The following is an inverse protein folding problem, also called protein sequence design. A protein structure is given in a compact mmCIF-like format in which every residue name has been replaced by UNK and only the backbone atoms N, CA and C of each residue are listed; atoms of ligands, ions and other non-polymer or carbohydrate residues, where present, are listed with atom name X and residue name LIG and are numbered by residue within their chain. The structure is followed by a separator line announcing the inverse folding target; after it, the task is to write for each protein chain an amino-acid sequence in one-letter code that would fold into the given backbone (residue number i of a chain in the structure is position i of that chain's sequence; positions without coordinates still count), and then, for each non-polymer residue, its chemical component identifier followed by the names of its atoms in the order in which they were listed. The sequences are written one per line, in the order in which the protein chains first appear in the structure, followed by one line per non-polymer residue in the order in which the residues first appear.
data_IF_684237589133
#
_entry.id   IF_684237589133
#
_cell.length_a   1.000
_cell.length_b   1.000
_cell.length_c   1.000
_cell.angle_alpha   90.00
_cell.angle_beta   90.00
_cell.angle_gamma   90.00
#
_symmetry.space_group_name_H-M   'P 1'
#
loop_
_entity.id
_entity.type
_entity.pdbx_description
1 polymer ?
#
# COMPACT_ATOMS: atom_id res chain seq x y z
N UNK A 1 1.26 -13.79 -24.70
CA UNK A 1 1.81 -14.10 -23.47
C UNK A 1 1.53 -13.22 -22.08
N UNK A 2 2.39 -12.76 -22.50
CA UNK A 2 2.55 -11.18 -21.55
C UNK A 2 1.52 -10.04 -21.92
N UNK A 3 1.16 -9.98 -23.36
CA UNK A 3 0.08 -9.40 -23.47
C UNK A 3 -1.69 -9.41 -22.90
N UNK A 4 -1.48 -11.38 -23.03
CA UNK A 4 -2.66 -12.00 -22.24
C UNK A 4 -2.57 -11.82 -21.45
N UNK A 5 -1.88 -11.78 -20.11
CA UNK A 5 -1.35 -11.33 -18.75
C UNK A 5 -2.27 -9.92 -18.59
N UNK A 6 -1.34 -8.65 -19.58
CA UNK A 6 -2.30 -7.15 -19.66
C UNK A 6 -3.72 -7.18 -19.79
N UNK A 7 -3.82 -8.40 -20.61
CA UNK A 7 -5.30 -8.58 -21.34
C UNK A 7 -6.72 -8.87 -20.05
N UNK A 8 -6.05 -9.98 -19.71
CA UNK A 8 -7.01 -10.58 -18.54
C UNK A 8 -6.70 -9.98 -16.97
N UNK A 9 -5.69 -9.31 -17.03
CA UNK A 9 -5.76 -8.11 -15.78
C UNK A 9 -6.91 -7.07 -15.86
N UNK A 10 -6.57 -6.83 -17.19
CA UNK A 10 -8.18 -5.85 -17.36
C UNK A 10 -9.45 -6.39 -17.55
N UNK A 11 -9.59 -7.13 -17.52
CA UNK A 11 -10.76 -8.44 -18.08
C UNK A 11 -11.01 -8.65 -16.66
N UNK A 12 -10.59 -9.09 -15.40
CA UNK A 12 -10.71 -8.92 -14.15
C UNK A 12 -11.06 -8.11 -13.41
N UNK A 13 -9.90 -6.50 -13.60
CA UNK A 13 -10.46 -5.25 -13.44
C UNK A 13 -12.11 -5.10 -13.67
N UNK A 14 -12.89 -5.22 -14.52
CA UNK A 14 -13.89 -5.22 -15.32
C UNK A 14 -14.88 -5.95 -14.32
N UNK A 15 -14.64 -7.64 -14.27
CA UNK A 15 -15.19 -7.74 -13.43
C UNK A 15 -15.61 -7.83 -11.82
N UNK A 16 -14.00 -7.18 -11.34
CA UNK A 16 -13.91 -6.97 -9.68
C UNK A 16 -15.10 -5.24 -9.50
N UNK A 17 -14.99 -4.54 -10.67
CA UNK A 17 -15.48 -2.99 -10.77
C UNK A 17 -17.76 -3.28 -10.76
N UNK A 18 -17.64 -4.59 -11.67
CA UNK A 18 -19.09 -4.91 -11.40
C UNK A 18 -19.74 -5.23 -10.45
N UNK A 19 -18.81 -6.05 -9.92
CA UNK A 19 -19.38 -6.34 -7.87
C UNK A 19 -19.17 -5.57 -7.29
N UNK A 20 -17.97 -4.98 -7.48
CA UNK A 20 -17.84 -3.83 -6.20
C UNK A 20 -17.96 -2.57 -5.91
N UNK A 21 -17.96 -1.84 -7.65
CA UNK A 21 -17.66 -0.45 -7.85
C UNK A 21 -16.31 -0.04 -7.95
N UNK A 22 -15.31 -1.08 -7.60
CA UNK A 22 -13.86 -0.91 -7.73
C UNK A 22 -12.91 -1.98 -8.43
N UNK A 23 -12.42 -1.27 -9.87
CA UNK A 23 -11.52 -2.37 -10.45
C UNK A 23 -10.21 -2.82 -9.95
N UNK A 24 -9.84 -3.80 -9.95
CA UNK A 24 -8.62 -4.05 -9.46
C UNK A 24 -7.23 -3.12 -10.15
N UNK A 25 -8.00 -2.75 -11.45
CA UNK A 25 -7.07 -1.93 -12.13
C UNK A 25 -6.38 -0.47 -11.10
N UNK A 26 -5.09 -0.44 -10.77
CA UNK A 26 -4.86 0.66 -10.38
C UNK A 26 -4.42 2.18 -11.12
N UNK A 27 -3.89 1.66 -12.20
CA UNK A 27 -3.16 2.37 -12.98
C UNK A 27 -3.11 1.48 -14.30
N UNK A 28 -2.95 2.20 -15.42
CA UNK A 28 -2.61 1.48 -17.00
C UNK A 28 -1.81 2.39 -17.71
N UNK A 29 -0.75 2.00 -18.94
CA UNK A 29 0.27 3.12 -19.13
C UNK A 29 0.67 2.57 -20.74
N UNK A 30 -0.31 1.64 -20.85
CA UNK A 30 0.08 0.78 -22.14
C UNK A 30 -0.57 0.72 -23.59
N UNK A 31 -0.42 -0.07 -24.48
CA UNK A 31 -0.86 0.09 -26.23
C UNK A 31 -2.25 -0.05 -25.66
N UNK A 32 -2.97 1.45 -26.36
CA UNK A 32 -4.22 1.35 -26.67
C UNK A 32 -5.24 0.11 -26.78
N UNK A 33 -4.44 -0.87 -27.66
CA UNK A 33 -5.61 -2.26 -27.86
C UNK A 33 -5.46 -3.13 -26.71
N UNK A 34 -4.79 -2.80 -25.48
CA UNK A 34 -4.19 -3.91 -23.92
C UNK A 34 -5.30 -2.56 -23.07
N UNK A 35 -5.86 -1.46 -23.53
CA UNK A 35 -6.42 -0.75 -22.23
C UNK A 35 -7.75 -1.63 -21.15
N UNK A 36 -7.72 -1.59 -20.39
CA UNK A 36 -8.81 -2.31 -19.50
C UNK A 36 -9.94 -1.90 -19.68
N UNK A 37 -10.23 -0.46 -20.28
CA UNK A 37 -11.86 -0.15 -20.60
C UNK A 37 -12.11 -0.57 -21.49
N UNK A 38 -11.32 -1.24 -22.44
CA UNK A 38 -12.13 -1.60 -23.80
C UNK A 38 -11.79 -3.25 -23.62
N UNK A 39 -11.57 -3.89 -22.95
CA UNK A 39 -11.71 -5.56 -22.34
C UNK A 39 -12.89 -5.80 -21.85
N UNK A 40 -13.31 -7.19 -22.25
CA UNK A 40 -14.39 -7.41 -22.11
C UNK A 40 -14.48 -7.76 -20.64
N UNK A 41 -15.86 -7.73 -20.27
CA UNK A 41 -16.83 -8.29 -19.00
C UNK A 41 -17.06 -9.62 -18.72
N UNK A 42 -16.40 -10.08 -18.44
CA UNK A 42 -16.21 -12.22 -18.31
C UNK A 42 -16.72 -12.48 -17.54
N UNK A 43 -17.56 -13.47 -17.37
CA UNK A 43 -18.11 -14.10 -16.15
C UNK A 43 -17.10 -15.20 -15.48
N UNK A 44 -17.26 -15.14 -14.19
CA UNK A 44 -16.46 -15.72 -13.09
C UNK A 44 -15.57 -17.12 -13.65
N UNK A 45 -16.82 -18.33 -14.71
CA UNK A 45 -15.96 -19.47 -14.92
C UNK A 45 -14.95 -19.43 -16.36
N UNK A 46 -15.28 -18.40 -16.65
CA UNK A 46 -14.81 -17.97 -17.95
C UNK A 46 -12.84 -17.17 -17.97
N UNK A 47 -13.41 -16.41 -17.16
CA UNK A 47 -11.82 -16.18 -16.41
C UNK A 47 -11.14 -16.46 -15.43
N UNK A 48 -11.58 -17.54 -14.76
CA UNK A 48 -10.77 -18.65 -14.15
C UNK A 48 -9.84 -19.42 -15.34
N UNK A 49 -10.84 -20.08 -16.16
CA UNK A 49 -10.40 -21.07 -17.32
C UNK A 49 -9.22 -20.31 -18.09
N UNK A 50 -9.08 -18.80 -18.29
CA UNK A 50 -8.31 -18.09 -19.28
C UNK A 50 -6.95 -17.61 -18.41
N UNK A 51 -7.53 -17.87 -16.78
CA UNK A 51 -5.90 -17.65 -15.78
C UNK A 51 -5.69 -18.62 -15.42
N UNK A 52 -6.13 -19.94 -16.04
CA UNK A 52 -5.45 -21.20 -15.48
C UNK A 52 -4.61 -21.06 -17.13
N UNK A 53 -5.18 -20.85 -18.33
CA UNK A 53 -4.57 -21.17 -19.22
C UNK A 53 -3.49 -20.37 -19.70
N UNK A 54 -3.40 -18.95 -19.18
CA UNK A 54 -1.94 -17.82 -18.90
C UNK A 54 -1.00 -18.51 -18.17
N UNK A 55 -1.74 -19.24 -17.03
CA UNK A 55 -0.82 -19.89 -15.91
C UNK A 55 0.20 -21.00 -16.32
N UNK A 56 -0.16 -22.02 -17.54
CA UNK A 56 0.04 -22.86 -17.49
C UNK A 56 1.34 -22.93 -19.20
N UNK A 57 1.15 -21.48 -19.55
CA UNK A 57 2.00 -20.81 -20.57
C UNK A 57 3.37 -20.42 -20.05
N UNK A 58 3.73 -20.14 -19.06
CA UNK A 58 4.91 -19.30 -17.92
C UNK A 58 5.79 -20.09 -18.49
N UNK A 59 5.49 -21.01 -18.33
CA UNK A 59 6.86 -22.23 -18.17
C UNK A 59 7.93 -21.54 -19.46
N UNK A 60 7.73 -21.10 -20.38
CA UNK A 60 8.51 -20.05 -21.22
C UNK A 60 9.25 -19.08 -21.00
N UNK A 61 8.88 -18.31 -19.75
CA UNK A 61 9.67 -17.06 -19.18
C UNK A 61 11.31 -18.27 -18.40
N UNK A 62 12.27 -18.01 -18.93
CA UNK A 62 13.34 -18.47 -18.69
C UNK A 62 13.70 -17.90 -17.09
N UNK A 63 13.79 -16.63 -17.27
CA UNK A 63 14.26 -15.93 -16.20
C UNK A 63 12.58 -16.36 -14.78
N UNK A 64 13.58 -16.72 -13.94
CA UNK A 64 12.75 -17.32 -13.27
C UNK A 64 11.98 -16.46 -11.81
N UNK A 65 12.69 -15.21 -11.44
CA UNK A 65 12.32 -14.53 -10.69
C UNK A 65 11.16 -13.66 -11.20
N UNK A 66 10.93 -13.45 -12.81
CA UNK A 66 10.43 -12.71 -13.35
C UNK A 66 8.69 -13.50 -13.62
N UNK A 67 9.01 -15.01 -13.88
CA UNK A 67 8.72 -16.02 -13.88
C UNK A 67 7.06 -16.51 -12.74
N UNK A 68 8.24 -16.36 -11.79
CA UNK A 68 7.77 -16.60 -10.55
C UNK A 68 6.67 -15.15 -9.70
N UNK A 69 7.18 -13.95 -10.47
CA UNK A 69 6.35 -12.82 -10.30
C UNK A 69 4.68 -12.89 -10.50
N UNK A 70 4.68 -13.13 -12.18
CA UNK A 70 3.36 -13.40 -13.08
C UNK A 70 2.96 -14.47 -12.62
N UNK A 71 3.41 -15.58 -12.00
CA UNK A 71 2.88 -16.63 -11.22
C UNK A 71 1.77 -16.08 -10.30
N UNK A 72 2.47 -15.16 -8.91
CA UNK A 72 1.71 -15.12 -8.59
C UNK A 72 0.80 -13.95 -8.44
N UNK A 73 1.18 -12.51 -8.92
CA UNK A 73 -0.25 -12.14 -9.69
C UNK A 73 -1.11 -13.05 -10.20
N UNK A 74 -1.22 -13.45 -11.28
CA UNK A 74 -2.42 -14.03 -11.92
C UNK A 74 -2.75 -15.38 -11.16
N UNK A 75 -2.34 -15.98 -9.81
CA UNK A 75 -3.02 -16.74 -8.77
C UNK A 75 -3.50 -15.61 -7.82
N UNK A 76 -2.97 -14.41 -7.30
CA UNK A 76 -3.96 -12.93 -6.50
C UNK A 76 -5.03 -12.90 -7.52
N UNK A 77 -5.31 -12.80 -8.49
CA UNK A 77 -6.25 -12.31 -9.82
C UNK A 77 -7.16 -13.73 -9.87
N UNK A 78 -7.29 -14.77 -9.56
CA UNK A 78 -7.69 -16.14 -9.33
C UNK A 78 -8.34 -15.67 -8.01
N UNK A 79 -7.72 -15.65 -6.95
CA UNK A 79 -8.60 -15.47 -5.79
C UNK A 79 -9.14 -14.47 -5.94
N UNK A 80 -9.05 -13.59 -6.81
CA UNK A 80 -10.32 -12.38 -6.30
C UNK A 80 -11.17 -12.73 -7.05
N UNK A 81 -11.42 -13.54 -8.48
CA UNK A 81 -12.30 -13.94 -9.12
C UNK A 81 -13.26 -14.92 -8.36
N UNK A 82 -12.68 -15.86 -7.28
CA UNK A 82 -13.57 -16.97 -7.08
C UNK A 82 -14.24 -16.37 -5.41
N UNK A 83 -13.31 -15.38 -5.28
CA UNK A 83 -13.70 -14.39 -3.94
C UNK A 83 -15.18 -14.30 -4.06
N UNK A 84 -14.93 -13.11 -5.34
CA UNK A 84 -16.32 -12.07 -5.64
C UNK A 84 -17.40 -13.05 -6.17
N UNK A 85 -16.56 -14.35 -7.13
CA UNK A 85 -18.08 -15.42 -7.64
C UNK A 85 -18.89 -15.88 -6.49
N UNK A 86 -18.23 -15.45 -5.35
CA UNK A 86 -18.91 -15.97 -3.77
C UNK A 86 -18.50 -17.93 -3.83
N UNK A 87 -17.33 -17.88 -4.15
CA UNK A 87 -16.94 -19.36 -3.56
C UNK A 87 -16.54 -19.19 -2.64
N UNK A 88 -16.74 -20.41 -1.44
CA UNK A 88 -16.47 -20.04 -0.14
C UNK A 88 -14.71 -20.10 -0.27
N UNK A 89 -14.47 -19.24 0.40
CA UNK A 89 -12.77 -19.39 1.20
C UNK A 89 -12.43 -18.61 2.25
N UNK A 90 -11.53 -19.27 3.76
CA UNK A 90 -11.44 -18.38 4.31
C UNK A 90 -10.97 -17.26 4.04
N UNK A 91 -10.94 -16.25 5.08
CA UNK A 91 -10.69 -14.47 5.20
C UNK A 91 -8.97 -15.39 4.99
N UNK A 92 -8.31 -15.69 5.60
CA UNK A 92 -6.92 -15.91 5.74
C UNK A 92 -6.66 -17.05 4.73
N UNK A 93 -6.79 -17.92 3.64
CA UNK A 93 -6.73 -18.24 2.35
C UNK A 93 -6.78 -16.77 1.04
N UNK A 94 -7.93 -15.80 1.74
CA UNK A 94 -7.97 -14.81 0.39
C UNK A 94 -6.17 -14.00 1.04
N UNK A 95 -6.53 -13.37 2.39
CA UNK A 95 -5.10 -12.29 2.35
C UNK A 95 -4.25 -13.22 1.80
N UNK A 96 -3.92 -14.40 2.39
CA UNK A 96 -2.66 -15.25 1.44
C UNK A 96 -1.85 -15.62 0.46
N UNK A 97 -3.20 -15.79 -0.44
CA UNK A 97 -3.20 -16.25 -1.35
C UNK A 97 -3.00 -14.82 -2.55
N UNK A 98 -3.79 -13.17 -2.08
CA UNK A 98 -3.64 -11.87 -3.05
C UNK A 98 -2.48 -11.66 -2.21
N UNK A 99 -1.80 -11.98 -1.27
CA UNK A 99 -0.88 -10.74 -0.70
C UNK A 99 0.42 -12.00 -0.29
N UNK A 100 0.88 -13.54 -0.58
CA UNK A 100 1.71 -14.22 -0.33
C UNK A 100 2.47 -14.10 0.78
N UNK A 101 1.62 -13.70 2.23
CA UNK A 101 1.71 -13.60 3.40
C UNK A 101 1.10 -14.14 4.31
N UNK A 102 0.93 -14.54 5.35
CA UNK A 102 1.02 -15.51 6.57
C UNK A 102 -0.20 -14.26 6.73
N UNK A 103 -1.55 -13.88 7.12
CA UNK A 103 -2.68 -13.26 8.11
C UNK A 103 -2.31 -13.99 9.78
N UNK A 104 -1.76 -13.13 10.13
CA UNK A 104 -1.68 -13.71 11.57
C UNK A 104 -2.30 -12.33 12.86
N UNK A 105 -2.75 -12.79 13.75
CA UNK A 105 -3.30 -11.74 14.83
C UNK A 105 -2.13 -11.50 15.91
N UNK A 106 -2.09 -10.47 16.60
CA UNK A 106 -0.96 -10.17 17.17
C UNK A 106 -1.75 -10.55 18.49
N UNK A 107 -0.72 -11.15 18.96
CA UNK A 107 -0.99 -11.86 20.30
C UNK A 107 -1.66 -10.41 21.25
N UNK A 108 -2.08 -10.64 22.63
CA UNK A 108 -2.62 -9.31 23.47
C UNK A 108 -0.63 -9.09 24.33
N UNK A 109 -0.06 -10.06 24.71
CA UNK A 109 1.09 -9.54 25.27
C UNK A 109 2.20 -8.92 24.20
N UNK A 110 2.46 -9.00 22.51
CA UNK A 110 2.56 -7.89 21.83
C UNK A 110 2.09 -6.76 21.79
N UNK A 111 0.98 -6.48 22.19
CA UNK A 111 -0.08 -5.47 21.55
C UNK A 111 0.71 -4.64 23.42
N UNK A 112 0.44 -5.47 24.38
CA UNK A 112 0.92 -4.50 25.69
C UNK A 112 2.27 -3.94 25.60
N UNK A 113 3.37 -4.45 24.95
CA UNK A 113 4.56 -4.31 25.01
C UNK A 113 4.63 -2.84 24.32
N UNK A 114 3.67 -2.92 22.92
CA UNK A 114 3.70 -2.00 21.73
C UNK A 114 3.17 -0.44 22.56
N UNK A 115 1.95 -0.77 23.61
CA UNK A 115 1.35 0.35 24.06
C UNK A 115 2.54 0.86 25.38
N UNK A 116 3.08 -0.20 25.94
CA UNK A 116 4.30 0.12 27.18
C UNK A 116 5.28 1.22 26.12
N UNK A 117 5.31 1.08 24.95
CA UNK A 117 6.35 1.93 24.24
C UNK A 117 5.94 3.14 23.68
N UNK A 118 4.56 3.16 23.46
CA UNK A 118 3.78 4.69 22.81
C UNK A 118 3.88 5.21 24.74
N UNK A 119 3.68 4.26 25.66
CA UNK A 119 3.44 5.63 26.78
C UNK A 119 4.47 6.06 27.16
N UNK A 120 5.96 5.17 27.10
CA UNK A 120 7.38 5.75 27.25
C UNK A 120 7.41 7.26 26.07
N UNK A 121 7.21 6.71 24.95
CA UNK A 121 7.24 7.67 24.19
C UNK A 121 6.29 9.54 24.12
N UNK A 122 5.09 9.23 24.85
CA UNK A 122 4.21 10.54 25.22
C UNK A 122 4.73 10.74 26.87
N UNK A 123 5.55 10.04 27.26
CA UNK A 123 5.44 10.72 28.65
C UNK A 123 5.56 11.86 28.83
N UNK A 124 6.71 12.78 27.97
CA UNK A 124 6.70 14.30 28.14
C UNK A 124 5.46 15.10 27.59
N UNK A 125 4.21 14.71 27.05
CA UNK A 125 3.74 14.92 26.13
C UNK A 125 2.40 15.19 27.29
N UNK A 126 1.35 16.33 27.26
CA UNK A 126 0.47 16.66 28.04
C UNK A 126 -0.89 15.35 28.11
N UNK A 127 -1.65 15.77 29.16
CA UNK A 127 -2.37 14.49 29.33
C UNK A 127 -2.69 13.75 30.61
N UNK A 128 -3.59 13.13 31.45
CA UNK A 128 -3.86 12.35 32.81
C UNK A 128 -3.62 11.33 32.78
N UNK A 129 -3.88 10.66 31.57
CA UNK A 129 -3.90 9.21 31.07
C UNK A 129 -3.22 8.90 29.94
N UNK A 130 -2.82 7.69 29.75
CA UNK A 130 -2.28 7.68 28.12
C UNK A 130 -2.81 7.43 26.96
N UNK A 131 -4.75 7.26 27.43
CA UNK A 131 -5.77 8.00 26.13
C UNK A 131 -5.47 9.51 25.94
N UNK A 132 -5.81 9.73 27.10
CA UNK A 132 -5.98 11.52 27.11
C UNK A 132 -4.50 12.26 26.19
N UNK A 133 -2.98 11.54 26.57
CA UNK A 133 -2.08 11.79 25.92
C UNK A 133 -2.05 11.61 24.82
N UNK A 134 -2.23 10.34 23.98
CA UNK A 134 -2.87 9.48 22.71
C UNK A 134 -3.29 10.38 21.55
N UNK A 135 -4.63 11.02 22.16
CA UNK A 135 -5.64 11.60 21.88
C UNK A 135 -4.95 13.44 21.27
N UNK A 136 -4.81 14.00 22.69
CA UNK A 136 -3.82 15.55 22.90
C UNK A 136 -2.88 15.20 21.45
N UNK A 137 -2.01 14.49 21.45
CA UNK A 137 -1.23 14.69 21.05
C UNK A 137 -1.59 14.09 18.89
N UNK A 138 -2.26 13.23 18.81
CA UNK A 138 -3.14 12.87 17.54
C UNK A 138 -4.08 14.67 16.98
N UNK A 139 -4.64 15.20 17.99
CA UNK A 139 -5.13 16.30 17.85
C UNK A 139 -4.25 17.56 17.93
N UNK A 140 -3.17 17.64 18.39
CA UNK A 140 -2.27 18.80 18.17
C UNK A 140 -1.85 18.92 16.86
N UNK A 141 -1.88 19.93 16.00
CA UNK A 141 -1.80 20.76 15.21
C UNK A 141 -2.96 19.95 13.28
N UNK A 142 -4.02 19.67 13.85
CA UNK A 142 -5.08 19.32 13.22
C UNK A 142 -5.45 21.04 12.36
N UNK A 143 -5.65 20.41 11.29
CA UNK A 143 -6.14 21.99 9.88
C UNK A 143 -7.22 21.08 9.51
N UNK A 144 -8.26 22.18 9.44
CA UNK A 144 -9.86 21.41 8.35
C UNK A 144 -10.07 22.57 7.26
N UNK A 145 -10.95 21.99 6.65
CA UNK A 145 -11.50 23.23 5.82
C UNK A 145 -10.38 24.25 4.88
N UNK A 146 -10.83 25.40 5.17
CA UNK A 146 -10.01 26.48 3.83
C UNK A 146 -8.32 26.09 4.39
N UNK A 147 -7.95 26.18 5.35
CA UNK A 147 -6.85 26.47 6.18
C UNK A 147 -6.11 24.88 5.39
N UNK A 148 -6.86 23.53 5.41
CA UNK A 148 -6.57 22.05 5.20
C UNK A 148 -6.09 22.44 3.38
N UNK A 149 -7.12 22.77 2.57
CA UNK A 149 -7.30 23.11 1.26
C UNK A 149 -5.85 23.92 1.12
N UNK A 150 -5.22 25.33 1.86
CA UNK A 150 -4.54 26.07 1.50
C UNK A 150 -3.36 25.33 1.58
N UNK A 151 -3.33 24.32 2.80
CA UNK A 151 -2.18 23.47 2.79
C UNK A 151 -1.65 23.05 2.10
N UNK A 152 -2.99 22.15 1.51
CA UNK A 152 -2.82 20.90 0.26
C UNK A 152 -1.69 21.36 -0.76
N UNK A 153 -2.60 22.48 -1.63
CA UNK A 153 -2.58 23.30 -3.07
C UNK A 153 -1.43 23.97 -2.78
N UNK A 154 -0.73 24.84 -1.73
CA UNK A 154 -0.02 25.49 -1.36
C UNK A 154 1.90 24.46 -0.72
N UNK A 155 2.03 24.17 0.48
CA UNK A 155 2.64 23.47 1.39
C UNK A 155 3.24 22.43 0.48
N UNK A 156 2.27 21.29 0.65
CA UNK A 156 2.40 20.39 0.05
C UNK A 156 2.84 19.77 -1.08
N UNK A 157 2.31 20.69 -2.06
CA UNK A 157 2.59 20.76 -3.34
C UNK A 157 4.49 21.14 -4.12
N UNK A 158 4.66 22.22 -2.91
CA UNK A 158 6.17 22.41 -2.89
C UNK A 158 6.87 21.34 -2.25
N UNK A 159 6.89 20.78 -1.07
CA UNK A 159 7.01 20.10 -0.16
C UNK A 159 7.04 19.08 -1.44
N UNK A 160 6.31 18.61 -2.43
CA UNK A 160 6.45 17.25 -3.43
C UNK A 160 7.71 17.55 -4.00
N UNK A 161 7.69 18.64 -4.64
CA UNK A 161 9.45 19.00 -5.48
C UNK A 161 10.42 18.79 -4.55
N UNK A 162 10.41 19.39 -3.71
CA UNK A 162 11.71 19.07 -2.44
C UNK A 162 11.92 17.68 -2.99
N UNK A 163 10.78 16.68 -2.37
CA UNK A 163 10.80 15.14 -2.38
C UNK A 163 11.29 14.74 -3.11
N UNK A 164 11.26 14.81 -4.62
CA UNK A 164 11.30 14.33 -5.79
C UNK A 164 13.04 14.74 -6.02
N UNK A 165 13.48 16.08 -5.29
CA UNK A 165 14.61 16.30 -5.43
C UNK A 165 15.30 15.43 -4.70
N UNK A 166 15.23 15.26 -3.45
CA UNK A 166 15.97 13.73 -2.17
C UNK A 166 15.82 13.08 -2.88
N UNK A 167 15.03 12.70 -3.77
CA UNK A 167 15.09 11.23 -4.69
C UNK A 167 16.17 10.87 -5.69
N UNK A 168 15.92 12.26 -6.27
CA UNK A 168 17.39 12.07 -7.28
C UNK A 168 18.58 12.10 -6.40
N UNK A 169 19.15 13.43 -5.69
CA UNK A 169 20.17 13.24 -4.95
C UNK A 169 21.11 12.36 -4.14
N UNK A 170 19.57 11.34 -3.65
CA UNK A 170 20.42 10.54 -2.57
C UNK A 170 19.97 9.11 -3.25
N UNK A 171 18.91 8.46 -3.83
CA UNK A 171 18.39 7.49 -4.39
C UNK A 171 19.52 7.51 -5.69
N UNK A 172 18.71 8.08 -6.77
CA UNK A 172 19.43 7.86 -7.75
C UNK A 172 20.47 7.72 -8.36
N UNK A 173 21.61 8.73 -7.45
CA UNK A 173 22.59 9.07 -7.81
C UNK A 173 23.32 7.59 -6.88
N UNK A 174 22.99 6.77 -6.22
CA UNK A 174 23.27 5.71 -5.40
C UNK A 174 22.88 4.42 -6.59
N UNK A 175 21.88 4.59 -7.20
CA UNK A 175 21.56 3.77 -8.19
C UNK A 175 22.30 3.90 -9.51
N UNK A 176 23.18 5.16 -9.97
CA UNK A 176 23.85 5.46 -10.93
C UNK A 176 23.17 5.04 -12.23
N UNK A 177 21.87 5.53 -12.14
CA UNK A 177 21.14 5.73 -13.40
C UNK A 177 19.76 6.94 -12.68
N UNK A 178 19.07 7.72 -13.53
CA UNK A 178 17.88 8.39 -13.71
C UNK A 178 16.79 7.85 -14.48
N UNK A 179 15.60 8.49 -14.00
CA UNK A 179 14.09 7.94 -14.54
C UNK A 179 13.42 9.45 -15.01
N UNK A 180 12.54 9.24 -16.12
CA UNK A 180 11.92 10.86 -16.13
C UNK A 180 10.98 11.05 -15.08
N UNK A 181 10.64 12.31 -14.76
CA UNK A 181 10.26 12.25 -13.13
C UNK A 181 9.28 13.54 -13.86
N UNK A 182 8.12 13.54 -14.42
CA UNK A 182 7.35 14.79 -14.98
C UNK A 182 6.25 15.33 -13.59
N UNK A 183 6.54 14.64 -12.27
CA UNK A 183 6.12 15.32 -11.03
C UNK A 183 4.66 14.63 -10.35
N UNK A 184 3.81 15.21 -9.39
CA UNK A 184 3.06 14.66 -9.00
C UNK A 184 2.02 16.53 -8.60
N UNK A 185 0.89 15.93 -8.62
CA UNK A 185 -0.27 17.09 -8.44
C UNK A 185 -0.95 16.82 -7.54
N UNK A 186 -1.03 17.73 -6.27
CA UNK A 186 -1.78 17.52 -5.64
C UNK A 186 -2.83 18.10 -5.96
N UNK A 187 -4.27 17.60 -5.29
CA UNK A 187 -5.75 17.87 -5.35
C UNK A 187 -6.93 17.32 -4.02
N UNK A 188 -7.62 18.26 -3.41
CA UNK A 188 -8.04 18.12 -2.54
C UNK A 188 -9.84 17.65 -3.15
N UNK A 189 -9.93 16.37 -2.67
CA UNK A 189 -11.13 15.42 -2.79
C UNK A 189 -12.31 15.76 -1.76
N UNK A 190 -13.37 15.62 -1.75
CA UNK A 190 -14.67 15.05 -0.87
C UNK A 190 -15.06 13.75 -0.82
N UNK A 191 -15.43 13.30 0.09
CA UNK A 191 -16.61 12.25 -0.42
C UNK A 191 -15.98 10.39 -0.90
N UNK A 192 -14.81 10.44 -0.29
CA UNK A 192 -13.65 9.19 -0.66
C UNK A 192 -13.15 8.78 0.67
N UNK A 193 -13.34 7.05 0.93
CA UNK A 193 -13.22 5.89 1.80
C UNK A 193 -11.89 6.17 2.46
N UNK A 194 -10.81 6.65 1.46
CA UNK A 194 -9.11 6.90 2.31
C UNK A 194 -9.36 8.59 2.59
N UNK A 195 -7.83 8.88 2.77
CA UNK A 195 -7.75 9.90 3.94
C UNK A 195 -6.61 10.68 2.41
N UNK A 196 -5.86 9.94 1.77
CA UNK A 196 -4.75 10.28 0.46
C UNK A 196 -4.53 9.07 -0.49
N UNK A 197 -4.58 9.46 -1.65
CA UNK A 197 -4.01 8.47 -2.49
C UNK A 197 -3.28 8.93 -3.64
N UNK A 198 -2.52 7.84 -4.15
CA UNK A 198 -1.97 8.32 -5.61
C UNK A 198 -2.38 7.72 -6.63
N UNK A 199 -2.24 8.42 -7.44
CA UNK A 199 -3.30 7.81 -9.25
C UNK A 199 -1.98 7.90 -9.53
N UNK A 200 -1.30 6.95 -10.31
CA UNK A 200 -0.34 7.15 -11.38
C UNK A 200 -0.92 7.07 -12.82
N UNK A 201 -0.77 7.97 -13.45
CA UNK A 201 -1.35 8.76 -14.71
C UNK A 201 -0.82 7.99 -15.97
N UNK A 202 0.25 7.71 -16.11
CA UNK A 202 1.30 7.30 -16.99
C UNK A 202 2.22 8.36 -17.48
N UNK A 203 2.96 8.17 -18.62
CA UNK A 203 3.46 9.11 -18.78
C UNK A 203 4.30 10.12 -17.61
N UNK A 204 4.81 9.07 -16.63
CA UNK A 204 6.13 9.60 -15.58
C UNK A 204 5.33 10.52 -14.83
N UNK A 205 3.88 10.39 -14.51
CA UNK A 205 3.07 11.70 -13.65
C UNK A 205 2.11 11.27 -12.80
N UNK A 206 1.39 11.66 -11.54
CA UNK A 206 1.02 11.45 -10.91
C UNK A 206 0.08 12.21 -10.57
N UNK A 207 -0.95 12.07 -9.70
CA UNK A 207 -1.62 13.05 -9.22
C UNK A 207 -2.35 12.17 -7.59
N UNK A 208 -2.14 13.13 -6.73
CA UNK A 208 -2.68 12.69 -5.21
C UNK A 208 -2.99 13.53 -4.73
N UNK A 209 -4.76 12.56 -4.60
CA UNK A 209 -5.60 13.19 -4.13
C UNK A 209 -6.44 12.78 -2.19
N UNK A 210 -6.06 14.20 -2.04
CA UNK A 210 -6.47 14.16 -0.21
C UNK A 210 -7.66 14.73 -0.26
N UNK A 211 -8.14 13.54 0.88
CA UNK A 211 -9.93 13.97 1.13
C UNK A 211 -9.76 14.60 2.20
N UNK A 212 -10.67 15.92 2.45
CA UNK A 212 -10.88 17.07 3.18
C UNK A 212 -12.12 17.23 3.83
N UNK A 213 -12.89 16.00 3.98
CA UNK A 213 -14.11 15.91 4.75
C UNK A 213 -13.12 15.94 6.20
N UNK A 214 -12.10 15.58 6.42
CA UNK A 214 -11.71 14.80 7.67
C UNK A 214 -10.40 15.75 8.35
N UNK A 215 -10.56 16.20 9.49
CA UNK A 215 -8.73 17.09 9.76
C UNK A 215 -7.75 16.12 9.79
N UNK A 216 -6.85 16.83 9.23
CA UNK A 216 -5.60 16.38 8.76
C UNK A 216 -4.24 16.99 10.18
N UNK A 217 -3.80 16.42 10.51
CA UNK A 217 -2.52 16.87 11.47
C UNK A 217 -1.63 16.86 9.93
N UNK A 218 -0.75 18.39 10.26
CA UNK A 218 -0.02 18.62 9.59
C UNK A 218 1.39 17.81 9.56
N UNK A 219 1.49 17.36 10.35
CA UNK A 219 3.34 16.59 10.47
C UNK A 219 2.37 15.24 9.77
N UNK A 220 1.69 14.40 9.99
CA UNK A 220 0.89 13.39 9.05
C UNK A 220 1.12 13.76 7.97
N UNK A 221 0.01 14.69 7.26
CA UNK A 221 0.26 15.22 5.95
C UNK A 221 1.53 15.38 5.11
N UNK A 222 2.46 15.76 5.78
CA UNK A 222 4.45 15.69 5.26
C UNK A 222 4.50 15.06 5.35
N UNK A 223 4.08 13.46 6.29
CA UNK A 223 4.84 12.58 6.37
C UNK A 223 4.62 11.70 5.08
N UNK A 224 3.28 11.72 5.13
CA UNK A 224 2.10 11.30 3.58
C UNK A 224 3.36 11.73 2.26
N UNK A 225 3.60 12.88 2.38
CA UNK A 225 4.27 13.06 1.00
C UNK A 225 4.99 12.78 0.53
N UNK A 226 6.27 12.19 1.58
CA UNK A 226 6.96 10.73 1.31
C UNK A 226 6.82 9.68 0.79
N UNK A 227 5.76 9.37 1.77
CA UNK A 227 5.06 7.55 1.25
C UNK A 227 4.25 7.98 -0.43
N UNK A 228 3.59 8.91 -0.66
CA UNK A 228 2.92 8.80 -1.86
C UNK A 228 3.74 9.31 -3.19
N UNK A 229 5.22 9.92 -2.52
CA UNK A 229 6.16 10.21 -3.19
C UNK A 229 6.80 8.90 -3.81
N UNK A 230 7.16 8.08 -2.66
CA UNK A 230 7.58 7.04 -2.89
C UNK A 230 6.88 5.64 -4.06
N UNK A 231 5.53 5.89 -3.98
CA UNK A 231 4.83 5.32 -4.88
C UNK A 231 4.38 5.65 -6.82
N UNK A 232 4.86 6.97 -6.36
CA UNK A 232 5.15 7.56 -7.63
C UNK A 232 6.50 7.13 -8.64
N UNK A 233 7.29 7.49 -7.48
CA UNK A 233 8.97 6.90 -7.85
C UNK A 233 9.11 5.34 -8.48
N UNK A 234 8.36 4.42 -7.46
CA UNK A 234 8.28 3.05 -7.98
C UNK A 234 7.83 3.04 -9.06
N UNK A 235 6.45 3.57 -9.43
CA UNK A 235 6.04 3.75 -10.84
C UNK A 235 7.00 4.11 -12.05
N UNK A 236 7.25 5.62 -11.52
CA UNK A 236 8.33 6.06 -12.77
C UNK A 236 8.98 4.66 -13.11
N UNK A 237 9.63 3.97 -12.63
CA UNK A 237 11.25 2.82 -12.73
C UNK A 237 10.59 1.79 -13.39
N UNK A 238 8.85 1.42 -13.13
CA UNK A 238 7.76 0.45 -13.41
C UNK A 238 7.91 0.71 -15.08
N UNK A 239 7.10 1.96 -15.41
CA UNK A 239 7.17 2.70 -16.62
C UNK A 239 8.43 2.70 -17.63
N UNK A 240 9.12 2.94 -16.90
CA UNK A 240 10.43 2.98 -17.98
C UNK A 240 10.83 1.64 -17.73
N UNK A 241 10.70 0.54 -17.28
CA UNK A 241 11.37 -0.86 -17.83
C UNK A 241 10.28 -1.19 -18.75
N UNK A 242 8.85 -1.00 -18.62
CA UNK A 242 8.29 -1.02 -19.95
C UNK A 242 8.66 -0.40 -21.24
N UNK A 243 8.85 1.09 -21.31
CA UNK A 243 9.12 1.24 -22.49
C UNK A 243 10.63 1.16 -22.80
N UNK A 244 11.38 0.92 -22.12
CA UNK A 244 13.07 0.83 -22.39
C UNK A 244 13.11 -0.60 -22.49
N UNK A 245 12.59 -1.59 -21.51
CA UNK A 245 13.29 -2.76 -21.70
C UNK A 245 12.03 -3.79 -22.52
N UNK A 246 10.96 -3.30 -22.54
CA UNK A 246 9.98 -3.98 -23.44
C UNK A 246 9.12 -4.80 -22.50
N UNK A 247 8.98 -4.53 -21.41
CA UNK A 247 8.09 -5.39 -20.09
C UNK A 247 6.71 -5.17 -20.52
N UNK A 248 5.98 -5.16 -21.28
CA UNK A 248 4.35 -5.27 -21.25
C UNK A 248 3.38 -5.61 -20.48
N UNK A 249 4.35 -6.14 -19.73
CA UNK A 249 3.40 -6.76 -18.17
C UNK A 249 3.26 -5.91 -17.22
N UNK A 250 4.26 -5.05 -17.07
CA UNK A 250 4.43 -3.48 -16.22
C UNK A 250 3.76 -2.31 -16.95
N UNK A 251 2.91 -2.72 -17.94
CA UNK A 251 2.09 -1.19 -18.65
C UNK A 251 0.82 -1.49 -17.65
N UNK A 252 0.33 -2.55 -16.82
CA UNK A 252 -0.66 -2.47 -16.11
C UNK A 252 -0.33 -2.70 -14.19
N UNK A 253 -1.35 -1.92 -13.77
CA UNK A 253 -0.56 -1.99 -12.03
C UNK A 253 -1.77 -2.71 -11.33
N UNK A 254 -1.80 -3.63 -11.37
CA UNK A 254 -3.11 -4.66 -10.45
C UNK A 254 -2.61 -4.30 -8.70
N UNK A 255 -4.29 -4.18 -8.40
CA UNK A 255 -4.54 -4.25 -6.54
C UNK A 255 -4.78 -5.63 -6.17
N UNK A 256 -4.63 -5.66 -4.74
CA UNK A 256 -4.84 -7.43 -4.28
C UNK A 256 -3.90 -8.17 -4.51
N UNK A 257 -2.14 -8.07 -4.96
CA UNK A 257 -1.37 -8.95 -5.04
C UNK A 257 -0.14 -8.49 -4.20
N UNK A 258 0.57 -9.01 -4.57
CA UNK A 258 1.84 -9.06 -3.45
C UNK A 258 2.90 -8.44 -3.67
N UNK A 259 2.69 -7.36 -5.28
CA UNK A 259 3.41 -6.20 -5.20
C UNK A 259 2.84 -4.93 -4.22
N UNK A 260 1.78 -5.20 -3.86
CA UNK A 260 1.51 -4.29 -3.03
C UNK A 260 1.83 -4.25 -1.73
N UNK A 261 2.06 -5.58 -0.95
CA UNK A 261 3.13 -5.62 0.31
C UNK A 261 4.51 -4.46 0.06
N UNK A 262 4.93 -4.94 -1.04
CA UNK A 262 6.30 -4.25 -1.58
C UNK A 262 5.95 -2.73 -1.05
N UNK A 263 5.31 -2.58 -2.67
CA UNK A 263 5.01 -1.12 -2.72
C UNK A 263 3.75 0.06 -1.25
N UNK A 264 3.58 -0.88 -0.28
CA UNK A 264 3.45 0.10 0.87
C UNK A 264 4.49 -0.34 1.90
N UNK A 265 4.92 -1.19 1.94
CA UNK A 265 6.21 -1.31 2.52
C UNK A 265 7.63 -0.48 2.14
N UNK A 266 7.64 -0.17 0.81
CA UNK A 266 8.74 1.35 0.46
C UNK A 266 8.24 2.42 0.86
N UNK A 267 7.12 2.45 0.42
CA UNK A 267 6.51 3.73 0.46
C UNK A 267 6.77 4.46 1.98
N UNK A 268 5.90 3.21 3.08
CA UNK A 268 6.21 3.76 4.61
C UNK A 268 7.83 3.85 5.01
N UNK A 269 8.85 3.47 4.08
CA UNK A 269 10.02 3.29 4.76
C UNK A 269 11.20 4.30 3.38
N UNK A 270 10.34 4.99 3.03
CA UNK A 270 10.83 6.35 2.37
C UNK A 270 11.52 7.49 2.89
N UNK A 271 10.84 7.93 4.44
CA UNK A 271 11.59 8.65 5.04
C UNK A 271 13.04 7.87 5.52
N UNK A 272 13.16 6.77 5.94
CA UNK A 272 14.25 6.00 6.14
C UNK A 272 14.73 5.83 4.84
N UNK A 273 15.01 5.81 3.96
CA UNK A 273 15.28 5.54 2.55
C UNK A 273 16.43 7.43 2.38
N UNK A 274 15.42 8.16 2.47
CA UNK A 274 16.12 9.68 2.27
C UNK A 274 16.55 9.88 3.13
N UNK A 275 16.73 9.51 4.51
CA UNK A 275 17.66 9.87 6.10
C UNK A 275 16.63 11.30 5.94
N UNK A 276 15.58 11.31 6.12
CA UNK A 276 14.99 12.55 7.02
C UNK A 276 14.19 12.24 7.89
N UNK A 277 14.45 11.06 8.60
CA UNK A 277 13.50 10.72 9.82
C UNK A 277 14.17 11.65 10.81
N UNK A 278 13.84 12.78 11.10
CA UNK A 278 14.81 12.79 12.62
C UNK A 278 14.28 12.01 14.01
N UNK A 279 14.78 12.18 14.71
CA UNK A 279 14.77 10.89 16.26
C UNK A 279 14.18 12.13 17.15
N UNK A 280 13.63 13.21 17.19
CA UNK A 280 13.03 14.36 18.05
C UNK A 280 12.11 13.30 18.75
N UNK A 281 11.13 13.58 19.73
CA UNK A 281 10.50 12.71 20.59
C UNK A 281 8.87 12.95 20.13
N UNK A 282 8.68 14.16 19.41
CA UNK A 282 7.55 13.86 18.48
C UNK A 282 7.47 13.09 17.53
N UNK A 283 8.52 12.87 16.68
CA UNK A 283 8.49 11.82 15.59
C UNK A 283 8.36 10.47 16.21
N UNK A 284 9.43 10.44 17.51
CA UNK A 284 9.12 8.68 18.04
C UNK A 284 8.04 8.37 18.44
N UNK A 285 6.72 9.66 18.91
CA UNK A 285 5.90 9.02 19.53
C UNK A 285 4.73 8.83 18.37
N UNK A 286 4.73 9.93 17.32
CA UNK A 286 3.98 9.47 16.04
C UNK A 286 4.20 7.87 15.52
N UNK A 287 5.47 7.16 15.56
CA UNK A 287 6.15 6.46 14.96
C UNK A 287 5.50 5.32 16.14
N UNK A 288 5.77 5.48 17.53
CA UNK A 288 5.13 4.42 18.52
C UNK A 288 3.59 4.43 18.34
N UNK A 289 3.46 5.29 18.23
CA UNK A 289 1.62 5.10 17.62
C UNK A 289 0.99 4.90 16.31
N UNK A 290 1.65 4.97 15.04
CA UNK A 290 1.27 4.94 13.57
C UNK A 290 1.58 2.84 13.71
N UNK A 291 2.81 2.43 14.74
CA UNK A 291 3.07 0.96 14.44
C UNK A 291 2.21 0.19 15.51
N UNK A 292 1.83 0.62 16.79
CA UNK A 292 0.35 0.22 17.57
C UNK A 292 -1.16 0.27 16.69
N UNK A 293 -1.57 1.16 16.04
CA UNK A 293 -2.36 1.29 15.31
C UNK A 293 -2.61 0.51 14.17
N UNK A 294 -1.70 0.22 13.17
CA UNK A 294 -1.51 -0.42 12.62
C UNK A 294 -1.46 -2.18 12.85
N UNK A 295 -1.12 -2.25 14.06
CA UNK A 295 -1.43 -3.85 14.61
C UNK A 295 -2.64 -4.17 14.84
N UNK A 296 -2.97 -2.97 15.47
CA UNK A 296 -4.54 -3.14 15.62
C UNK A 296 -5.87 -3.15 14.47
N UNK A 297 -5.26 -2.21 13.54
CA UNK A 297 -6.17 -2.27 12.14
C UNK A 297 -6.06 -4.00 11.89
N UNK A 298 -4.80 -4.95 11.92
CA UNK A 298 -4.75 -5.77 11.39
C UNK A 298 -5.73 -7.00 12.05
N UNK A 299 -5.66 -6.70 13.26
CA UNK A 299 -6.09 -7.38 14.48
C UNK A 299 -7.64 -7.42 14.41
N UNK A 300 -8.25 -6.14 14.11
CA UNK A 300 -9.63 -5.78 13.67
C UNK A 300 -10.08 -6.35 12.67
N UNK A 301 -9.43 -6.15 11.42
CA UNK A 301 -9.50 -6.78 10.07
C UNK A 301 -9.86 -8.09 10.34
N UNK A 302 -9.19 -9.35 11.08
CA UNK A 302 -9.26 -10.34 11.61
C UNK A 302 -10.47 -10.59 12.15
N UNK A 303 -10.86 -9.87 13.22
CA UNK A 303 -12.02 -9.82 14.09
C UNK A 303 -13.53 -9.89 13.39
N UNK A 304 -13.67 -8.81 12.08
CA UNK A 304 -14.39 -8.50 11.84
C UNK A 304 -14.94 -9.61 10.72
N UNK A 305 -13.80 -10.05 9.86
CA UNK A 305 -13.85 -10.35 9.11
C UNK A 305 -13.68 -12.86 9.09
N UNK A 306 -12.50 -12.52 9.84
CA UNK A 306 -12.39 -14.36 10.45
C UNK A 306 -13.55 -14.50 11.23
N UNK A 307 -13.52 -13.80 12.48
CA UNK A 307 -13.83 -13.84 13.55
C UNK A 307 -15.41 -13.95 13.76
N UNK A 308 -16.25 -12.84 13.16
CA UNK A 308 -17.42 -12.66 12.96
C UNK A 308 -17.94 -11.59 13.99
N UNK A 309 -16.54 -11.36 14.49
CA UNK A 309 -16.99 -10.10 15.66
C UNK A 309 -17.70 -8.79 15.25
N UNK A 310 -18.70 -7.97 16.24
CA UNK A 310 -19.63 -7.12 15.44
C UNK A 310 -19.19 -5.83 15.44
N UNK A 311 -19.62 -4.55 14.77
CA UNK A 311 -18.73 -3.84 14.71
C UNK A 311 -18.32 -2.91 16.09
N UNK A 312 -19.22 -2.81 17.21
CA UNK A 312 -19.42 -2.53 17.96
C UNK A 312 -18.24 -3.32 19.17
N UNK A 313 -18.17 -4.17 19.28
CA UNK A 313 -16.53 -4.83 19.96
C UNK A 313 -15.39 -4.63 19.60
N UNK A 314 -15.54 -4.82 17.80
CA UNK A 314 -14.34 -3.82 17.05
C UNK A 314 -13.87 -2.78 17.42
N UNK A 315 -14.93 -1.77 17.33
CA UNK A 315 -14.77 -0.22 18.01
C UNK A 315 -14.13 -0.08 19.08
N UNK A 316 -15.04 -0.80 20.72
CA UNK A 316 -14.35 -1.17 21.53
C UNK A 316 -12.38 -1.50 21.77
N UNK A 317 -12.29 -2.20 21.10
CA UNK A 317 -10.85 -3.00 20.90
C UNK A 317 -10.31 -1.92 20.42
N UNK A 318 -10.76 -1.55 19.43
CA UNK A 318 -9.80 0.28 18.96
C UNK A 318 -9.40 1.14 19.78
N UNK A 319 -10.51 1.82 20.54
CA UNK A 319 -10.38 2.49 21.37
C UNK A 319 -9.62 2.21 22.37
N UNK A 320 -9.87 0.52 23.24
CA UNK A 320 -8.97 0.71 24.26
C UNK A 320 -7.43 0.51 24.25
N UNK A 321 -7.77 -0.58 23.04
CA UNK A 321 -5.99 -1.10 22.57
C UNK A 321 -5.30 -0.15 21.70
N UNK A 322 -5.86 0.47 20.79
CA UNK A 322 -4.87 1.44 19.94
C UNK A 322 -5.32 2.55 20.13
N UNK A 323 -5.56 3.20 21.22
CA UNK A 323 -5.43 4.45 22.13
C UNK A 323 -6.29 5.76 20.97
N UNK A 324 -7.63 5.20 20.34
CA UNK A 324 -7.94 5.74 19.12
C UNK A 324 -9.14 6.53 20.00
N UNK A 325 -9.43 7.81 19.30
CA UNK A 325 -11.06 8.19 19.66
C UNK A 325 -11.92 7.23 18.64
N UNK A 326 -13.51 7.15 19.82
CA UNK A 326 -14.48 6.29 19.40
C UNK A 326 -14.74 6.55 17.97
N UNK A 327 -14.89 7.71 17.08
CA UNK A 327 -15.37 8.48 15.87
C UNK A 327 -14.21 8.05 14.78
N UNK A 328 -13.02 8.39 14.86
CA UNK A 328 -12.02 7.89 14.67
C UNK A 328 -12.08 6.30 14.11
N UNK A 329 -12.15 5.55 15.24
CA UNK A 329 -12.05 4.00 15.23
C UNK A 329 -13.85 3.81 14.40
N UNK A 330 -14.58 4.05 14.54
CA UNK A 330 -15.81 3.40 13.80
C UNK A 330 -15.34 4.49 12.24
N UNK A 331 -14.62 5.43 11.83
CA UNK A 331 -14.76 5.86 10.80
C UNK A 331 -13.80 4.84 9.64
N UNK A 332 -12.74 4.53 10.87
CA UNK A 332 -11.83 3.40 10.20
C UNK A 332 -12.03 2.33 9.66
N UNK A 333 -13.33 1.27 10.60
CA UNK A 333 -13.35 0.01 10.03
C UNK A 333 -14.33 -0.11 8.54
N UNK A 334 -14.77 0.98 8.30
CA UNK A 334 -15.15 1.38 6.75
C UNK A 334 -14.09 0.55 5.88
N UNK A 335 -12.77 0.62 5.85
CA UNK A 335 -12.06 0.07 5.06
C UNK A 335 -11.79 -1.45 5.01
N UNK A 336 -12.10 -1.99 6.40
CA UNK A 336 -11.25 -3.25 6.78
C UNK A 336 -12.75 -4.21 6.72
N UNK A 337 -14.08 -3.69 7.07
CA UNK A 337 -15.09 -4.26 7.55
C UNK A 337 -15.79 -5.59 6.36
N UNK A 338 -16.32 -6.11 6.57
CA UNK A 338 -16.45 -7.42 4.52
C UNK A 338 -17.36 -6.56 3.58
N UNK A 339 -18.22 -5.76 4.32
CA UNK A 339 -19.30 -5.10 3.35
C UNK A 339 -19.19 -3.46 3.25
N UNK A 340 -19.25 -3.02 1.90
CA UNK A 340 -19.30 -1.11 1.94
C UNK A 340 -20.78 -1.08 2.43
N UNK A 341 -21.05 0.30 3.13
CA UNK A 341 -22.24 0.94 3.18
C UNK A 341 -23.28 0.19 2.38
N UNK A 342 -23.31 0.40 1.24
CA UNK A 342 -24.07 0.05 0.07
C UNK A 342 -24.44 -1.48 0.02
N UNK A 343 -23.97 -2.06 0.54
CA UNK A 343 -23.87 -3.61 0.89
C UNK A 343 -22.97 -4.71 -0.44
N UNK A 344 -22.63 -4.04 -1.13
CA UNK A 344 -21.54 -4.76 -1.38
C UNK A 344 -20.26 -5.45 -0.99
N UNK A 345 -19.75 -6.46 -1.63
CA UNK A 345 -18.21 -6.77 -1.17
C UNK A 345 -17.22 -5.69 -1.16
N UNK A 346 -16.59 -5.76 0.20
CA UNK A 346 -16.00 -4.49 -0.05
C UNK A 346 -14.23 -4.95 -0.35
N UNK A 347 -14.13 -4.89 -1.25
CA UNK A 347 -12.36 -5.78 -1.92
C UNK A 347 -11.03 -5.06 -1.00
N UNK A 348 -11.58 -4.06 -0.38
CA UNK A 348 -10.36 -3.53 0.54
C UNK A 348 -10.58 -4.21 2.05
N UNK A 349 -10.93 -5.09 2.31
CA UNK A 349 -10.93 -5.28 3.40
C UNK A 349 -9.69 -6.23 3.70
N UNK A 350 -9.29 -6.91 2.71
CA UNK A 350 -7.90 -7.78 3.00
C UNK A 350 -6.31 -6.78 3.12
N UNK A 351 -6.56 -5.40 2.47
CA UNK A 351 -5.39 -4.69 1.95
C UNK A 351 -4.93 -4.21 3.01
N UNK A 352 -5.33 -3.59 4.58
CA UNK A 352 -4.50 -3.05 5.63
C UNK A 352 -3.29 -4.21 6.10
N UNK A 353 -3.19 -5.51 5.56
CA UNK A 353 -2.54 -6.51 5.91
C UNK A 353 -1.02 -5.99 5.09
N UNK A 354 -0.74 -5.01 3.68
CA UNK A 354 0.34 -4.55 3.15
C UNK A 354 1.19 -3.92 4.17
N UNK A 355 0.66 -2.98 4.25
CA UNK A 355 1.03 -1.58 5.17
C UNK A 355 2.35 -2.43 5.99
N UNK A 356 1.83 -2.72 7.13
CA UNK A 356 2.66 -2.98 8.73
C UNK A 356 3.50 -4.62 8.33
N UNK A 357 3.02 -5.35 7.36
CA UNK A 357 4.17 -6.73 7.53
C UNK A 357 4.67 -6.15 6.06
N UNK A 358 4.04 -5.20 4.80
CA UNK A 358 5.42 -4.75 4.16
C UNK A 358 6.80 -3.74 4.86
N UNK A 359 6.18 -3.10 5.38
CA UNK A 359 7.04 -2.05 6.14
C UNK A 359 8.16 -3.21 6.85
N UNK A 360 7.12 -3.66 7.83
CA UNK A 360 8.49 -4.42 8.77
C UNK A 360 8.82 -5.88 8.96
N UNK A 361 8.62 -6.76 7.90
CA UNK A 361 8.90 -8.37 7.14
C UNK A 361 9.52 -8.58 6.36
N UNK A 362 9.43 -7.03 5.65
CA UNK A 362 10.02 -6.86 3.80
C UNK A 362 11.04 -6.08 3.85
N UNK A 363 10.59 -4.54 3.42
CA UNK A 363 11.45 -3.22 3.15
C UNK A 363 12.36 -2.81 4.33
N UNK A 364 11.82 -2.44 5.35
CA UNK A 364 12.86 -1.90 6.43
C UNK A 364 13.79 -3.07 6.68
N UNK A 365 14.12 -4.18 7.08
CA UNK A 365 15.08 -5.17 7.56
C UNK A 365 15.70 -5.39 6.87
N UNK A 366 15.06 -5.32 5.56
CA UNK A 366 16.22 -5.64 4.33
C UNK A 366 16.60 -4.46 3.78
N UNK A 367 16.48 -2.95 4.27
CA UNK A 367 17.10 -1.91 4.18
C UNK A 367 17.95 -1.74 5.18
N UNK A 368 17.98 -2.27 6.68
CA UNK A 368 18.43 -1.77 7.49
C UNK A 368 19.75 -2.97 7.50
N UNK A 369 19.73 -4.43 6.84
CA UNK A 369 20.35 -5.16 6.79
C UNK A 369 21.78 -4.57 5.55
N UNK A 370 21.02 -3.88 4.58
CA UNK A 370 21.63 -3.36 3.66
C UNK A 370 22.66 -2.13 3.95
N UNK A 371 22.10 -1.49 5.05
CA UNK A 371 22.67 -0.31 4.99
C UNK A 371 23.84 -0.60 6.27
N UNK A 372 23.49 -1.64 7.32
CA UNK A 372 24.84 -2.18 7.90
C UNK A 372 26.14 -2.91 6.92
N UNK A 373 25.64 -3.29 6.36
CA UNK A 373 26.31 -3.96 5.26
C UNK A 373 27.34 -3.36 4.38
N UNK A 374 26.98 -2.28 4.12
CA UNK A 374 27.65 -1.03 3.05
C UNK A 374 26.69 -1.31 1.97
N UNK A 375 25.80 -1.82 1.68
CA UNK A 375 25.20 -2.67 0.30
C UNK A 375 24.29 -1.77 -0.24
N UNK A 376 23.64 -0.56 0.01
CA UNK A 376 22.52 0.25 -0.36
C UNK A 376 22.46 0.44 -1.72
N UNK A 377 23.52 0.54 -2.20
CA UNK A 377 23.54 0.74 -3.99
C UNK A 377 22.80 -0.52 -4.27
N UNK A 378 23.71 -1.78 -4.22
CA UNK A 378 22.79 -2.72 -4.69
C UNK A 378 21.53 -2.96 -4.20
N UNK A 379 21.30 -2.59 -2.99
CA UNK A 379 20.03 -2.53 -2.54
C UNK A 379 18.59 -2.25 -3.10
N UNK A 380 19.10 -0.45 -3.83
CA UNK A 380 18.72 0.48 -4.82
C UNK A 380 18.11 -0.29 -5.95
N UNK A 381 19.67 -0.43 -6.47
CA UNK A 381 19.55 -1.21 -7.51
C UNK A 381 18.90 -2.82 -7.71
N UNK A 382 18.09 -3.62 -7.09
CA UNK A 382 17.91 -4.51 -6.52
C UNK A 382 16.28 -4.38 -6.81
N UNK A 383 16.00 -2.90 -6.17
CA UNK A 383 14.64 -2.65 -5.75
C UNK A 383 14.04 -1.67 -7.41
N UNK A 384 14.79 -0.93 -7.67
CA UNK A 384 14.16 -0.20 -8.73
C UNK A 384 14.72 -0.44 -10.04
N UNK A 385 15.66 -1.23 -10.46
CA UNK A 385 16.42 -1.99 -11.81
C UNK A 385 15.85 -3.21 -12.29
N UNK A 386 14.92 -3.54 -10.94
CA UNK A 386 14.59 -5.09 -11.14
C UNK A 386 13.10 -5.29 -10.64
N UNK A 387 12.45 -4.70 -12.25
CA UNK A 387 11.02 -4.97 -11.74
C UNK A 387 10.48 -5.79 -11.43
N UNK A 388 10.77 -7.06 -11.25
CA UNK A 388 9.91 -8.44 -10.56
C UNK A 388 10.46 -8.58 -9.51
N UNK A 389 11.58 -7.82 -8.17
CA UNK A 389 11.89 -7.92 -7.35
C UNK A 389 10.89 -7.05 -6.22
N UNK A 390 10.02 -6.54 -6.67
CA UNK A 390 8.87 -5.50 -5.86
C UNK A 390 7.85 -6.28 -5.43
N UNK A 391 7.87 -7.83 -5.19
CA UNK A 391 6.47 -8.70 -5.03
C UNK A 391 6.98 -9.37 -3.41
N UNK A 392 6.53 -9.44 -2.68
CA UNK A 392 6.48 -10.01 -1.25
C UNK A 392 6.93 -11.71 -1.78
N UNK A 393 6.28 -12.06 -3.42
CA UNK A 393 6.19 -13.52 -3.90
C UNK A 393 8.07 -13.70 -4.22
N UNK A 394 8.38 -12.91 -4.62
CA UNK A 394 9.66 -12.67 -5.28
C UNK A 394 11.10 -11.92 -4.20
N UNK A 395 10.04 -11.08 -3.52
CA UNK A 395 11.32 -10.59 -2.49
C UNK A 395 12.80 -11.17 -1.91
N UNK A 396 12.47 -12.41 -1.32
CA UNK A 396 13.82 -13.31 -0.96
C UNK A 396 14.71 -13.43 -1.93
N UNK A 397 13.93 -13.95 -3.22
CA UNK A 397 15.02 -14.35 -3.99
C UNK A 397 15.18 -13.29 -4.75
N UNK A 398 15.23 -12.21 -5.37
CA UNK A 398 15.77 -10.95 -5.45
C UNK A 398 16.62 -10.57 -4.67
N UNK A 399 16.37 -10.99 -3.56
CA UNK A 399 17.37 -10.16 -2.30
C UNK A 399 18.29 -11.10 -1.67
N UNK A 400 18.63 -12.25 -2.46
CA UNK A 400 18.94 -13.78 -1.72
C UNK A 400 20.65 -13.45 -1.53
N UNK A 401 21.50 -12.37 -2.81
CA UNK A 401 22.38 -11.82 -2.12
C UNK A 401 22.89 -11.27 -1.09
N UNK A 402 22.03 -10.57 -0.27
CA UNK A 402 21.92 -10.13 1.29
C UNK A 402 21.89 -10.81 2.07
#
# INVERSE_FOLDING_TARGET
MTEDFVRLCGEVGNYSEKITGISIVDAYFGPDELDPSRQENKDADVLLHDLDGVMDSLEIIEDEIRREYLLAELKSMKMTVKWLAGIEQSYSTIVQTMFNIEPKKFSESIIEKQIEAVDESLREFPGEDLAEKASLFTKEGQVRGKALRDFIDGELQSKSADVGQLFRDRIYTMIGQDVTDNGVKYNCVTDKPWSGYNYFKGNYTSVNEFNVDRPMNIDSALAVVYHEYEHHVSNLWRERAYREDGFVELSIVPLHTGRCVISEGTADTARDFLGVKDGGPKVKAFDALYKLRRMIAINSAIMLNLEKKSVEETVQYNVERGLRDEDASRSGLGFISPRTRDGRVNIWSPYVFTYYIGRTQFVYPMFAKAREQNELTRFYQTLYLNPFSGSSATWEKAFAWL
#
